data_IF_189148237635
#
_entry.id   IF_189148237635
#
_cell.length_a   1.000
_cell.length_b   1.000
_cell.length_c   1.000
_cell.angle_alpha   90.00
_cell.angle_beta   90.00
_cell.angle_gamma   90.00
#
_symmetry.space_group_name_H-M   'P 1'
#
loop_
_entity.id
_entity.type
_entity.pdbx_description
1 polymer ?
#
# COMPACT_ATOMS: atom_id res chain seq x y z
N UNK A 1 -8.33 5.73 -25.26
CA UNK A 1 -8.55 7.29 -25.55
C UNK A 1 -6.95 7.76 -24.27
N UNK A 2 -6.35 8.45 -25.20
CA UNK A 2 -5.55 9.38 -23.94
C UNK A 2 -6.21 9.92 -22.75
N UNK A 3 -5.92 9.84 -21.74
CA UNK A 3 -6.40 11.21 -20.85
C UNK A 3 -6.12 12.66 -21.28
N UNK A 4 -6.82 13.36 -21.31
CA UNK A 4 -6.32 14.91 -22.08
C UNK A 4 -5.11 15.06 -20.75
N UNK A 5 -4.50 15.64 -20.91
CA UNK A 5 -3.07 16.37 -20.05
C UNK A 5 -3.39 16.58 -18.62
N UNK A 6 -2.95 15.70 -17.55
CA UNK A 6 -2.32 16.32 -16.72
C UNK A 6 -2.90 17.54 -15.58
N UNK A 7 -3.68 18.59 -16.08
CA UNK A 7 -3.91 19.59 -15.84
C UNK A 7 -5.72 19.59 -16.03
N UNK A 8 -5.86 18.33 -16.48
CA UNK A 8 -7.37 18.74 -16.21
C UNK A 8 -8.43 18.03 -15.18
N UNK A 9 -9.19 18.82 -15.28
CA UNK A 9 -9.96 17.84 -13.76
C UNK A 9 -10.83 16.77 -14.89
N UNK A 10 -10.75 15.49 -13.61
CA UNK A 10 -10.90 14.25 -13.82
C UNK A 10 -11.92 13.72 -13.05
N UNK A 11 -12.40 12.43 -13.62
CA UNK A 11 -13.24 11.47 -12.89
C UNK A 11 -13.05 10.07 -13.57
N UNK A 12 -12.78 9.05 -12.75
CA UNK A 12 -12.86 7.56 -12.85
C UNK A 12 -14.00 6.78 -11.47
N UNK A 13 -14.87 6.26 -12.59
CA UNK A 13 -15.55 5.41 -11.71
C UNK A 13 -15.33 4.00 -11.77
N UNK A 14 -15.18 3.26 -10.96
CA UNK A 14 -15.55 1.21 -10.63
C UNK A 14 -16.50 0.78 -10.05
N UNK A 15 -16.76 -0.22 -10.32
CA UNK A 15 -17.77 -1.11 -10.11
C UNK A 15 -17.45 -2.52 -9.34
N UNK A 16 -17.52 -2.61 -8.40
CA UNK A 16 -16.74 -4.13 -7.88
C UNK A 16 -16.39 -5.21 -8.39
N UNK A 17 -16.72 -5.51 -10.17
CA UNK A 17 -16.27 -6.77 -10.62
C UNK A 17 -15.94 -6.52 -11.58
N UNK A 18 -15.58 -4.73 -11.91
CA UNK A 18 -15.36 -4.22 -13.32
C UNK A 18 -13.81 -4.79 -13.18
N UNK A 19 -13.41 -5.42 -14.74
CA UNK A 19 -11.85 -5.94 -15.05
C UNK A 19 -12.29 -5.56 -16.50
N UNK A 20 -11.51 -5.00 -16.75
CA UNK A 20 -10.95 -4.92 -18.83
C UNK A 20 -10.40 -6.20 -18.90
N UNK A 21 -10.64 -6.82 -20.41
CA UNK A 21 -10.36 -7.54 -20.87
C UNK A 21 -8.94 -7.67 -21.20
N UNK A 22 -8.60 -9.24 -21.23
CA UNK A 22 -7.08 -9.31 -21.01
C UNK A 22 -5.93 -8.80 -22.25
N UNK A 23 -6.61 -8.37 -23.72
CA UNK A 23 -5.73 -7.90 -24.25
C UNK A 23 -6.15 -6.25 -24.56
N UNK A 24 -6.75 -5.54 -23.56
CA UNK A 24 -6.96 -4.28 -23.45
C UNK A 24 -5.70 -3.52 -23.20
N UNK A 25 -4.80 -2.75 -23.76
CA UNK A 25 -3.01 -2.03 -23.78
C UNK A 25 -3.71 -1.00 -22.09
N UNK A 26 -2.41 -1.52 -21.54
CA UNK A 26 -2.54 -0.59 -19.94
C UNK A 26 -2.12 0.52 -20.24
N UNK A 27 -2.51 1.80 -20.16
CA UNK A 27 -1.55 3.22 -19.98
C UNK A 27 -0.91 2.98 -18.86
N UNK A 28 -0.02 3.16 -18.75
CA UNK A 28 0.71 3.81 -17.70
C UNK A 28 1.39 5.68 -17.96
N UNK A 29 0.84 6.01 -16.28
CA UNK A 29 1.22 7.14 -16.70
C UNK A 29 2.82 7.42 -16.28
N UNK A 30 3.61 8.27 -17.15
CA UNK A 30 5.13 7.81 -17.62
C UNK A 30 5.93 9.46 -17.26
N UNK A 31 5.08 10.10 -16.98
CA UNK A 31 5.86 11.41 -16.99
C UNK A 31 5.90 12.20 -15.55
N UNK A 32 6.82 13.00 -15.05
CA UNK A 32 7.24 13.36 -13.64
C UNK A 32 5.98 14.34 -13.71
N UNK A 33 5.38 14.79 -14.22
CA UNK A 33 4.75 16.13 -14.37
C UNK A 33 3.21 15.61 -13.81
N UNK A 34 2.62 14.24 -14.27
CA UNK A 34 1.31 12.99 -14.27
C UNK A 34 1.00 13.65 -12.56
N UNK A 35 -0.48 13.74 -12.80
CA UNK A 35 -1.14 13.94 -11.51
C UNK A 35 -1.09 12.53 -10.68
N UNK A 36 -0.21 12.98 -9.31
CA UNK A 36 0.11 11.91 -8.32
C UNK A 36 -1.12 10.51 -8.01
N UNK A 37 -1.96 11.37 -7.90
CA UNK A 37 -3.33 11.17 -7.23
C UNK A 37 -3.76 10.28 -8.32
N UNK A 38 -3.62 11.11 -9.84
CA UNK A 38 -4.35 9.95 -10.92
C UNK A 38 -4.12 8.45 -10.69
N UNK A 39 -5.76 7.92 -11.08
CA UNK A 39 -5.59 6.56 -11.66
C UNK A 39 -3.96 5.64 -12.43
N UNK A 40 -3.43 5.00 -11.97
CA UNK A 40 -1.90 4.66 -12.64
C UNK A 40 -2.02 4.08 -13.56
N UNK A 41 -3.22 3.30 -13.76
CA UNK A 41 -3.29 1.96 -14.62
C UNK A 41 -4.99 1.97 -14.97
N UNK A 42 -5.15 2.17 -16.49
CA UNK A 42 -6.03 2.97 -16.90
C UNK A 42 -6.17 1.45 -18.46
N UNK A 43 -6.91 1.17 -18.84
CA UNK A 43 -7.92 0.57 -17.72
C UNK A 43 -7.62 -0.61 -16.81
N UNK A 44 -8.18 -0.99 -15.37
CA UNK A 44 -8.04 -1.92 -14.57
C UNK A 44 -7.62 -3.31 -15.25
N UNK A 45 -7.03 -3.97 -15.05
CA UNK A 45 -6.74 -5.45 -15.97
C UNK A 45 -6.91 -6.38 -14.75
N UNK A 46 -6.73 -7.30 -14.85
CA UNK A 46 -7.05 -8.82 -13.75
C UNK A 46 -5.22 -9.01 -13.24
N UNK A 47 -4.34 -8.46 -13.81
CA UNK A 47 -3.71 -8.90 -12.83
C UNK A 47 -2.40 -7.09 -12.52
N UNK A 48 -3.41 -6.31 -12.55
CA UNK A 48 -3.01 -4.83 -11.67
C UNK A 48 -3.97 -4.27 -10.59
N UNK A 49 -3.16 -3.55 -9.87
CA UNK A 49 -3.84 -2.96 -9.07
C UNK A 49 -3.32 -1.70 -8.47
N UNK A 50 -3.70 -0.90 -8.19
CA UNK A 50 -4.03 0.50 -7.47
C UNK A 50 -4.05 0.72 -5.76
N UNK A 51 -3.29 1.55 -5.27
CA UNK A 51 -3.76 1.75 -4.14
C UNK A 51 -3.61 3.23 -3.66
N UNK A 52 -4.34 3.41 -2.65
CA UNK A 52 -4.49 4.43 -1.73
C UNK A 52 -4.05 4.35 -0.50
N UNK A 53 -2.99 5.00 0.59
CA UNK A 53 -2.59 4.05 1.95
C UNK A 53 -2.17 5.20 2.96
N UNK A 54 -3.02 5.63 3.98
CA UNK A 54 -2.35 6.62 4.94
C UNK A 54 -2.92 6.08 6.60
N UNK A 55 -1.16 6.01 6.51
CA UNK A 55 -1.05 5.45 8.07
C UNK A 55 -0.44 6.64 9.07
N UNK A 56 -0.35 6.57 10.27
CA UNK A 56 0.58 7.21 11.65
C UNK A 56 0.47 6.61 12.59
N UNK A 57 1.47 7.33 13.07
CA UNK A 57 1.65 6.35 14.53
C UNK A 57 1.88 7.81 15.20
N UNK A 58 1.42 7.81 16.88
CA UNK A 58 1.39 8.98 17.47
C UNK A 58 3.07 9.20 17.93
N UNK A 59 3.19 10.18 18.56
CA UNK A 59 4.80 10.70 18.95
C UNK A 59 5.52 9.73 20.06
N UNK A 60 4.37 9.08 20.96
CA UNK A 60 5.14 8.22 21.54
C UNK A 60 5.16 6.95 21.18
N UNK A 61 4.70 6.43 20.00
CA UNK A 61 4.82 5.25 19.19
C UNK A 61 3.26 4.58 19.73
N UNK A 62 2.61 4.62 20.54
CA UNK A 62 1.58 3.84 21.50
C UNK A 62 0.08 3.57 20.73
N UNK A 63 0.01 4.88 19.68
CA UNK A 63 -1.19 4.92 18.94
C UNK A 63 -0.84 4.63 17.48
N UNK A 64 -1.48 3.82 16.82
CA UNK A 64 -1.78 4.17 15.39
C UNK A 64 -2.69 3.63 14.52
N UNK A 65 -2.42 4.06 13.11
CA UNK A 65 -3.57 4.26 12.32
C UNK A 65 -3.21 3.35 10.58
N UNK A 66 -4.03 2.67 9.73
CA UNK A 66 -3.55 2.33 8.48
C UNK A 66 -4.56 2.29 8.01
N UNK A 67 -5.29 2.95 6.82
CA UNK A 67 -6.26 2.62 6.14
C UNK A 67 -5.38 2.47 4.45
N UNK A 68 -5.56 1.70 3.97
CA UNK A 68 -5.41 1.24 2.53
C UNK A 68 -7.35 1.32 2.15
N UNK A 69 -7.07 1.84 0.60
CA UNK A 69 -7.98 2.28 -0.81
C UNK A 69 -7.62 1.42 -1.70
N UNK A 70 -8.47 0.17 -2.29
CA UNK A 70 -7.82 -0.89 -2.93
C UNK A 70 -8.45 -0.63 -4.28
N UNK A 71 -8.07 -0.89 -5.87
CA UNK A 71 -8.77 -1.47 -6.89
C UNK A 71 -7.80 -2.14 -7.27
N UNK A 72 -7.97 -4.08 -6.93
CA UNK A 72 -7.15 -4.62 -7.08
C UNK A 72 -7.85 -6.08 -7.22
N UNK A 73 -7.89 -6.70 -8.56
CA UNK A 73 -8.64 -7.71 -8.89
C UNK A 73 -7.92 -8.81 -8.41
N UNK A 74 -6.67 -8.93 -7.69
CA UNK A 74 -6.17 -9.82 -6.93
C UNK A 74 -6.21 -10.15 -5.74
N UNK A 75 -7.21 -8.89 -5.16
CA UNK A 75 -7.41 -9.15 -3.27
C UNK A 75 -9.26 -9.52 -3.88
N UNK A 76 -9.58 -9.94 -5.10
CA UNK A 76 -11.13 -10.32 -5.01
C UNK A 76 -11.30 -12.18 -4.88
N UNK A 77 -10.93 -11.88 -3.40
CA UNK A 77 -10.85 -13.46 -3.04
C UNK A 77 -12.56 -13.92 -2.80
N UNK A 78 -12.80 -15.12 -3.41
CA UNK A 78 -14.29 -15.60 -2.91
C UNK A 78 -15.16 -14.29 -3.44
N UNK A 79 -15.03 -13.79 -4.75
CA UNK A 79 -15.96 -12.95 -5.50
C UNK A 79 -16.60 -11.97 -4.27
N UNK A 80 -15.48 -11.34 -3.51
CA UNK A 80 -15.76 -9.94 -2.95
C UNK A 80 -15.76 -8.82 -4.04
N UNK A 81 -15.36 -9.51 -4.83
CA UNK A 81 -14.69 -7.76 -5.78
C UNK A 81 -13.25 -7.60 -5.72
N UNK A 82 -12.86 -5.62 -6.91
CA UNK A 82 -11.88 -5.69 -7.15
C UNK A 82 -11.65 -4.35 -5.79
N UNK A 83 -12.45 -3.66 -5.23
CA UNK A 83 -12.62 -2.43 -4.30
C UNK A 83 -12.28 -2.68 -2.77
N UNK A 84 -11.61 -2.88 -2.37
CA UNK A 84 -11.20 -3.40 -0.87
C UNK A 84 -10.94 -2.11 0.16
N UNK A 85 -11.16 -2.46 0.94
CA UNK A 85 -10.84 -1.24 2.08
C UNK A 85 -10.23 -1.85 3.34
N UNK A 86 -9.19 -1.19 3.97
CA UNK A 86 -8.65 -2.04 5.16
C UNK A 86 -8.50 -0.92 5.96
N UNK A 87 -8.86 -0.77 7.17
CA UNK A 87 -8.89 -0.01 8.18
C UNK A 87 -8.21 -0.62 9.80
N UNK A 88 -7.53 -0.29 10.37
CA UNK A 88 -6.87 -0.81 11.66
C UNK A 88 -5.73 0.21 11.65
N UNK A 89 -6.98 0.23 13.11
CA UNK A 89 -6.17 0.76 14.68
C UNK A 89 -5.58 0.27 16.12
N UNK A 90 -4.08 0.71 16.19
CA UNK A 90 -3.78 0.04 17.75
C UNK A 90 -4.29 1.56 18.43
N UNK A 91 -4.32 1.25 19.56
CA UNK A 91 -4.03 2.04 20.77
C UNK A 91 -3.22 1.75 21.87
N UNK A 92 -2.90 2.49 22.66
CA UNK A 92 -2.18 2.46 23.65
C UNK A 92 -1.95 1.57 25.24
N UNK A 93 -3.43 1.40 24.98
CA UNK A 93 -3.91 0.19 26.29
C UNK A 93 -4.37 -0.66 25.72
N UNK A 94 -3.64 -1.42 24.46
CA UNK A 94 -2.96 -2.92 23.94
C UNK A 94 -4.46 -2.79 22.78
N UNK A 95 -5.75 -2.18 23.06
CA UNK A 95 -6.79 -2.43 22.09
C UNK A 95 -6.56 -2.31 20.67
N UNK A 96 -6.73 -3.09 19.71
CA UNK A 96 -6.81 -3.38 18.38
C UNK A 96 -7.95 -3.45 17.74
N UNK A 97 -8.19 -2.51 16.64
CA UNK A 97 -9.37 -2.46 16.01
C UNK A 97 -8.81 -2.98 14.22
N UNK A 98 -9.37 -3.65 13.57
CA UNK A 98 -9.17 -4.35 12.30
C UNK A 98 -10.76 -4.65 11.27
N UNK A 99 -10.52 -4.21 10.24
CA UNK A 99 -11.67 -4.22 9.34
C UNK A 99 -10.98 -4.00 8.08
N UNK A 100 -12.16 -5.22 7.40
CA UNK A 100 -12.14 -5.29 5.74
C UNK A 100 -13.82 -5.16 5.11
N UNK A 101 -13.49 -4.11 4.22
CA UNK A 101 -14.65 -4.15 3.63
C UNK A 101 -14.71 -4.14 2.30
N UNK A 102 -15.66 -4.18 1.02
CA UNK A 102 -15.65 -4.57 0.08
C UNK A 102 -17.13 -3.49 -0.58
N UNK A 103 -16.24 -2.86 -1.20
CA UNK A 103 -17.13 -1.75 -1.78
C UNK A 103 -17.38 -1.82 -3.25
N UNK A 104 -18.97 -1.26 -3.26
CA UNK A 104 -20.16 -1.71 -4.42
C UNK A 104 -19.49 -0.92 -5.25
N UNK A 105 -18.73 0.38 -4.85
CA UNK A 105 -18.48 1.23 -5.87
C UNK A 105 -17.54 1.88 -5.35
N UNK A 106 -16.61 2.54 -6.62
CA UNK A 106 -14.98 3.47 -6.16
C UNK A 106 -14.99 4.84 -6.89
N UNK A 107 -15.57 5.97 -6.83
CA UNK A 107 -15.19 7.17 -7.54
C UNK A 107 -14.17 7.67 -7.04
N UNK A 108 -13.32 8.65 -7.83
CA UNK A 108 -12.02 9.03 -7.87
C UNK A 108 -12.33 10.58 -8.75
N UNK A 109 -12.38 11.78 -8.07
CA UNK A 109 -12.38 13.04 -8.64
C UNK A 109 -10.97 13.47 -8.60
N UNK A 110 -10.76 14.33 -9.62
CA UNK A 110 -9.68 15.45 -9.35
C UNK A 110 -10.30 16.47 -9.98
N UNK A 111 -10.33 17.80 -9.15
CA UNK A 111 -10.53 19.01 -9.39
C UNK A 111 -8.97 20.32 -9.29
N UNK A 112 -9.82 21.44 -9.50
CA UNK A 112 -8.63 22.25 -9.24
C UNK A 112 -7.99 22.58 -8.05
N UNK A 113 -9.40 21.92 -6.75
CA UNK A 113 -8.84 22.41 -5.07
C UNK A 113 -8.06 20.64 -4.68
N UNK A 114 -7.93 19.59 -5.75
CA UNK A 114 -7.70 18.40 -4.99
C UNK A 114 -8.38 17.49 -5.56
N UNK A 115 -7.50 15.96 -5.18
CA UNK A 115 -8.21 14.63 -5.37
C UNK A 115 -9.02 14.30 -4.35
N UNK A 116 -10.44 13.46 -4.74
CA UNK A 116 -11.41 13.25 -3.90
C UNK A 116 -11.42 11.59 -3.75
N UNK A 117 -11.45 10.65 -3.22
CA UNK A 117 -11.49 9.47 -3.08
C UNK A 117 -12.53 8.97 -2.79
N UNK A 118 -13.95 8.12 -2.92
CA UNK A 118 -15.00 7.64 -2.44
C UNK A 118 -15.41 6.12 -3.19
N UNK A 119 -15.42 5.49 -1.77
CA UNK A 119 -15.44 3.86 -1.71
C UNK A 119 -16.78 3.94 -0.82
N UNK A 120 -17.75 3.25 -1.82
CA UNK A 120 -19.33 2.69 -0.95
C UNK A 120 -19.69 1.06 -0.84
N UNK A 121 -20.23 0.79 0.27
CA UNK A 121 -20.88 -0.25 -0.24
C UNK A 121 -22.21 -0.05 0.72
N UNK A 122 -23.03 -1.21 0.99
CA UNK A 122 -24.33 -1.61 1.95
C UNK A 122 -23.90 -0.97 3.39
N UNK A 123 -24.37 0.22 3.90
CA UNK A 123 -24.24 0.78 5.19
C UNK A 123 -22.68 1.07 5.77
N UNK A 124 -21.86 1.21 4.74
CA UNK A 124 -20.96 1.81 4.98
C UNK A 124 -20.10 2.91 3.91
N UNK A 125 -19.54 3.77 3.93
CA UNK A 125 -18.61 4.17 3.12
C UNK A 125 -17.09 5.13 3.96
N UNK A 126 -16.53 5.42 2.83
CA UNK A 126 -14.99 5.90 3.18
C UNK A 126 -14.73 7.16 2.03
N UNK A 127 -13.97 7.68 2.91
CA UNK A 127 -13.47 9.04 1.96
C UNK A 127 -12.31 9.35 1.92
N UNK A 128 -11.56 9.69 1.53
CA UNK A 128 -10.12 10.68 1.29
C UNK A 128 -10.34 11.84 0.53
N UNK A 129 -9.94 13.06 0.65
CA UNK A 129 -9.46 14.16 0.42
C UNK A 129 -8.05 15.04 0.37
N UNK A 130 -7.30 15.01 -0.68
CA UNK A 130 -6.09 15.28 -0.68
C UNK A 130 -6.10 17.10 -1.86
N UNK A 131 -5.75 17.89 -0.99
CA UNK A 131 -5.06 18.92 -1.56
C UNK A 131 -4.36 18.81 -3.00
N UNK A 132 -4.52 19.86 -3.69
CA UNK A 132 -3.94 20.05 -5.28
C UNK A 132 -1.86 19.65 -4.75
N UNK A 133 -1.90 20.82 -3.99
CA UNK A 133 -0.66 20.92 -2.88
C UNK A 133 -0.12 19.38 -2.43
N UNK A 134 -0.67 18.22 -2.19
CA UNK A 134 -0.57 17.40 -1.21
C UNK A 134 -0.08 18.09 0.38
N UNK A 135 -0.75 18.77 0.50
CA UNK A 135 -0.14 19.33 1.92
C UNK A 135 -1.35 19.19 2.85
N UNK A 136 -2.22 18.53 2.75
CA UNK A 136 -3.50 18.15 3.47
C UNK A 136 -4.19 17.35 3.03
N UNK A 137 -4.32 15.79 3.66
CA UNK A 137 -5.64 15.03 4.07
C UNK A 137 -6.77 14.95 4.83
N UNK A 138 -7.68 14.70 4.36
CA UNK A 138 -8.93 14.46 4.89
C UNK A 138 -9.21 13.03 5.22
N UNK A 139 -9.54 12.33 5.74
CA UNK A 139 -10.23 10.94 5.60
C UNK A 139 -11.57 10.93 6.59
N UNK A 140 -12.74 10.29 5.62
CA UNK A 140 -14.02 10.27 6.71
C UNK A 140 -14.37 8.55 6.17
N UNK A 141 -14.65 8.54 7.43
CA UNK A 141 -14.87 7.38 7.80
C UNK A 141 -16.16 7.24 8.58
N UNK A 142 -17.37 6.51 7.49
CA UNK A 142 -18.51 6.37 7.85
C UNK A 142 -19.58 4.81 7.83
N UNK A 143 -19.44 3.98 9.23
CA UNK A 143 -19.15 2.65 9.35
C UNK A 143 -20.38 2.20 10.74
N UNK A 144 -20.60 1.37 11.02
CA UNK A 144 -21.45 1.19 11.90
C UNK A 144 -20.62 1.10 13.08
N UNK A 145 -19.38 0.79 13.13
CA UNK A 145 -18.17 0.73 14.87
C UNK A 145 -17.33 1.79 14.19
N UNK A 146 -17.06 2.00 13.35
CA UNK A 146 -16.07 3.56 13.34
C UNK A 146 -16.63 4.25 12.60
N UNK A 147 -16.65 5.86 13.27
CA UNK A 147 -17.03 7.06 12.40
C UNK A 147 -16.14 8.03 12.94
N UNK A 148 -15.74 8.70 12.51
CA UNK A 148 -15.27 10.06 12.11
C UNK A 148 -14.35 10.16 11.10
N UNK A 149 -13.03 11.12 11.33
CA UNK A 149 -12.51 12.08 10.50
C UNK A 149 -11.27 12.27 10.78
N UNK A 150 -10.08 11.80 9.23
CA UNK A 150 -8.40 12.03 10.43
C UNK A 150 -7.81 13.10 9.63
N UNK A 151 -7.26 13.70 9.89
CA UNK A 151 -6.24 14.43 9.10
C UNK A 151 -5.31 14.69 9.46
N UNK A 152 -4.26 14.85 8.15
CA UNK A 152 -2.91 14.47 8.15
C UNK A 152 -2.59 15.90 7.09
N UNK A 153 -1.22 16.68 7.96
CA UNK A 153 -0.56 17.87 7.37
C UNK A 153 0.27 17.49 7.05
N UNK A 154 0.64 17.58 5.85
CA UNK A 154 2.12 17.31 5.46
C UNK A 154 3.35 18.65 6.06
N UNK A 155 4.49 17.96 6.46
CA UNK A 155 5.35 19.22 6.95
C UNK A 155 6.52 19.42 6.21
N UNK A 156 6.44 18.85 4.49
CA UNK A 156 7.41 18.31 3.62
C UNK A 156 6.46 18.65 2.30
N UNK A 157 7.55 18.79 1.43
CA UNK A 157 6.94 19.03 0.11
C UNK A 157 6.75 17.48 -0.40
N UNK A 158 5.53 16.93 -1.44
CA UNK A 158 5.39 15.78 -2.26
C UNK A 158 6.95 15.62 -2.79
N UNK A 159 7.12 13.77 -2.54
CA UNK A 159 8.10 13.68 -3.67
C UNK A 159 8.25 12.28 -4.60
N UNK A 160 8.65 12.27 -4.88
CA UNK A 160 9.30 11.25 -5.97
C UNK A 160 9.97 9.96 -5.31
N UNK A 161 10.17 8.47 -5.70
CA UNK A 161 11.00 7.82 -5.36
C UNK A 161 11.76 7.26 -4.44
N UNK A 162 12.76 8.65 -5.25
CA UNK A 162 13.76 8.99 -4.88
C UNK A 162 14.27 10.19 -4.17
N UNK A 163 13.25 10.73 -3.17
CA UNK A 163 12.98 11.74 -2.47
C UNK A 163 13.26 13.08 -2.94
N UNK A 164 13.28 13.07 -4.26
CA UNK A 164 13.13 14.41 -4.75
C UNK A 164 11.98 14.81 -4.88
N UNK A 165 12.08 16.07 -4.74
CA UNK A 165 10.38 16.83 -4.26
C UNK A 165 10.27 17.13 -5.81
N UNK A 166 8.69 17.57 -5.66
CA UNK A 166 7.69 18.00 -6.72
C UNK A 166 7.71 19.40 -6.54
N UNK A 167 7.28 20.20 -8.39
CA UNK A 167 7.74 19.14 -9.38
C UNK A 167 8.69 19.25 -9.98
N UNK A 168 8.65 18.28 -10.70
CA UNK A 168 10.20 18.10 -11.27
C UNK A 168 9.60 17.90 -12.58
N UNK A 169 10.85 18.46 -14.31
CA UNK A 169 10.43 17.87 -15.29
C UNK A 169 10.97 17.10 -15.46
N UNK A 170 12.03 16.54 -14.74
CA UNK A 170 13.35 15.90 -15.30
C UNK A 170 13.73 14.74 -14.75
N UNK A 171 12.59 14.23 -13.16
CA UNK A 171 12.62 12.87 -12.40
C UNK A 171 12.15 11.61 -13.64
N UNK A 172 12.64 11.10 -13.28
CA UNK A 172 12.25 9.39 -13.59
C UNK A 172 11.04 8.74 -12.72
N UNK A 173 9.49 8.92 -13.68
CA UNK A 173 8.72 8.88 -12.89
C UNK A 173 8.12 7.19 -12.61
N UNK A 174 9.29 6.51 -13.91
CA UNK A 174 9.56 5.10 -13.58
C UNK A 174 8.98 4.62 -12.27
N UNK A 175 8.25 3.45 -11.81
CA UNK A 175 7.85 3.10 -10.79
C UNK A 175 8.98 2.06 -10.28
N UNK A 176 10.16 2.52 -9.57
CA UNK A 176 11.15 2.26 -9.79
C UNK A 176 11.38 1.29 -10.58
N UNK A 177 12.60 1.38 -12.10
CA UNK A 177 12.75 0.28 -12.65
C UNK A 177 13.30 -1.12 -12.00
N UNK A 178 13.16 -0.92 -10.37
CA UNK A 178 13.60 -1.68 -9.73
C UNK A 178 12.92 -1.99 -8.70
N UNK A 179 11.57 -1.49 -8.85
CA UNK A 179 10.08 -2.24 -8.00
C UNK A 179 9.39 -2.93 -9.30
N UNK A 180 10.37 -4.19 -9.33
CA UNK A 180 9.54 -5.50 -9.76
C UNK A 180 9.52 -6.69 -8.92
N UNK A 181 8.55 -6.27 -8.11
CA UNK A 181 8.88 -7.60 -6.67
C UNK A 181 7.10 -8.12 -6.85
N UNK A 182 6.88 -9.42 -6.86
CA UNK A 182 5.85 -9.77 -6.31
C UNK A 182 5.81 -10.21 -4.99
N UNK A 183 4.63 -9.53 -4.08
CA UNK A 183 4.49 -9.91 -2.87
C UNK A 183 3.19 -10.51 -2.81
N UNK A 184 3.54 -11.89 -1.78
CA UNK A 184 2.75 -12.76 -1.22
C UNK A 184 2.87 -12.32 -0.10
N UNK A 185 1.64 -11.88 0.71
CA UNK A 185 1.49 -11.54 2.33
C UNK A 185 0.38 -12.14 2.66
N UNK A 186 0.77 -13.10 3.90
CA UNK A 186 -0.14 -13.51 4.73
C UNK A 186 -0.13 -13.46 6.32
N UNK A 187 -1.40 -12.88 6.46
CA UNK A 187 -1.03 -12.41 8.13
C UNK A 187 -2.68 -13.60 8.43
N UNK A 188 -2.20 -14.61 9.52
CA UNK A 188 -3.41 -15.42 10.10
C UNK A 188 -3.08 -15.07 11.62
N UNK A 189 -4.61 -15.17 12.18
CA UNK A 189 -4.47 -15.48 13.78
C UNK A 189 -5.06 -16.27 14.77
N UNK A 190 -4.84 -16.77 15.61
CA UNK A 190 -5.06 -18.40 15.48
C UNK A 190 -5.40 -18.44 17.05
N UNK A 191 -5.95 -18.03 17.94
CA UNK A 191 -6.12 -17.76 19.56
C UNK A 191 -5.11 -16.44 19.90
N UNK A 192 -4.12 -16.92 20.88
CA UNK A 192 -3.30 -16.08 21.26
C UNK A 192 -2.09 -15.96 20.00
N UNK A 193 -1.89 -16.59 19.29
CA UNK A 193 -1.16 -16.50 17.94
C UNK A 193 -1.13 -15.73 16.93
N UNK A 194 -0.28 -14.73 16.85
CA UNK A 194 -0.45 -13.96 15.14
C UNK A 194 0.95 -13.99 14.62
N UNK A 195 0.65 -14.49 13.10
CA UNK A 195 1.13 -14.88 12.14
C UNK A 195 1.67 -13.91 10.64
N UNK A 196 2.63 -13.26 10.57
CA UNK A 196 2.92 -12.92 9.44
C UNK A 196 3.89 -13.25 8.67
N UNK A 197 3.78 -13.76 7.44
CA UNK A 197 4.53 -14.28 6.37
C UNK A 197 4.28 -13.37 5.32
N UNK A 198 5.43 -12.79 4.43
CA UNK A 198 5.95 -12.03 3.45
C UNK A 198 6.95 -12.46 2.81
N UNK A 199 6.20 -13.00 1.44
CA UNK A 199 7.30 -13.38 0.56
C UNK A 199 7.51 -12.30 -1.09
N UNK A 200 8.63 -11.79 -1.12
CA UNK A 200 9.11 -11.09 -2.40
C UNK A 200 9.22 -11.75 -3.66
N UNK A 201 9.31 -11.26 -4.43
CA UNK A 201 9.90 -12.40 -5.82
C UNK A 201 10.29 -11.42 -6.59
N UNK A 202 11.84 -11.44 -6.71
CA UNK A 202 12.55 -10.14 -7.66
C UNK A 202 12.37 -10.69 -9.10
N UNK A 203 11.84 -9.74 -9.56
CA UNK A 203 12.19 -9.87 -11.47
C UNK A 203 13.54 -9.27 -11.52
N UNK A 204 14.75 -8.57 -10.90
CA UNK A 204 15.87 -7.90 -11.14
C UNK A 204 16.84 -8.69 -10.71
N UNK A 205 16.40 -9.93 -9.89
CA UNK A 205 17.25 -10.63 -9.10
C UNK A 205 16.72 -12.00 -9.56
N UNK A 206 16.41 -12.17 -11.33
CA UNK A 206 16.00 -13.25 -11.70
C UNK A 206 15.48 -14.11 -10.56
N UNK A 207 14.21 -13.67 -10.58
CA UNK A 207 12.99 -14.39 -10.14
C UNK A 207 13.37 -15.10 -8.23
N UNK A 208 14.58 -14.31 -7.77
CA UNK A 208 14.76 -14.43 -6.52
C UNK A 208 14.00 -14.48 -5.40
N UNK A 209 13.60 -15.59 -4.60
CA UNK A 209 12.58 -15.33 -3.64
C UNK A 209 13.04 -14.96 -1.85
N UNK A 210 12.34 -13.81 -1.16
CA UNK A 210 12.79 -13.09 -0.15
C UNK A 210 11.82 -13.36 0.43
N UNK A 211 12.13 -14.03 1.76
CA UNK A 211 10.70 -14.77 2.56
C UNK A 211 11.51 -13.69 4.04
N UNK A 212 10.48 -13.18 4.34
CA UNK A 212 10.40 -12.98 6.34
C UNK A 212 9.14 -13.46 6.68
N UNK A 213 9.19 -13.85 8.08
CA UNK A 213 7.91 -14.64 8.81
C UNK A 213 8.14 -13.69 10.56
N UNK A 214 7.50 -13.32 10.98
CA UNK A 214 6.93 -13.07 12.22
C UNK A 214 6.19 -14.05 12.66
N UNK A 215 6.43 -14.84 14.03
CA UNK A 215 5.32 -15.12 14.49
C UNK A 215 5.41 -14.31 16.29
N UNK A 216 4.05 -14.38 16.71
CA UNK A 216 4.13 -13.66 17.52
C UNK A 216 2.81 -14.41 18.85
N UNK A 217 2.65 -14.21 20.20
CA UNK A 217 1.63 -15.12 21.07
C UNK A 217 1.77 -13.51 22.11
N UNK A 218 0.93 -13.08 22.34
CA UNK A 218 -0.06 -12.43 23.15
C UNK A 218 0.68 -11.02 23.11
N UNK A 219 0.72 -10.64 21.81
CA UNK A 219 1.55 -9.67 20.82
C UNK A 219 3.23 -9.87 21.70
N UNK A 220 4.13 -10.86 21.80
CA UNK A 220 5.12 -10.67 22.10
C UNK A 220 5.62 -11.76 21.35
N UNK A 221 6.63 -11.31 20.63
CA UNK A 221 7.11 -12.10 19.46
C UNK A 221 7.88 -13.28 20.01
N UNK A 222 7.92 -14.73 19.38
CA UNK A 222 8.42 -15.35 19.58
C UNK A 222 9.33 -16.18 18.61
N UNK A 223 9.34 -15.59 17.06
CA UNK A 223 9.73 -16.14 15.94
C UNK A 223 9.99 -15.04 14.87
N UNK A 224 11.27 -14.20 14.42
CA UNK A 224 11.28 -13.90 13.35
C UNK A 224 12.28 -14.10 12.61
N UNK A 225 12.39 -14.21 11.24
CA UNK A 225 13.56 -14.56 9.91
C UNK A 225 14.71 -13.54 10.58
N UNK A 226 15.08 -12.56 11.38
CA UNK A 226 15.96 -11.74 11.79
C UNK A 226 16.55 -12.73 12.75
N UNK A 227 16.40 -13.72 13.94
CA UNK A 227 16.93 -14.39 14.87
C UNK A 227 17.53 -15.29 13.83
N UNK A 228 17.02 -16.07 13.08
CA UNK A 228 17.28 -17.13 12.48
C UNK A 228 18.79 -16.65 11.74
N UNK A 229 18.86 -15.16 11.12
CA UNK A 229 20.43 -14.26 11.44
C UNK A 229 21.59 -15.20 11.88
N UNK A 230 21.05 -14.08 13.08
CA UNK A 230 22.02 -13.86 13.94
C UNK A 230 22.52 -15.73 14.26
N UNK A 231 21.12 -16.46 14.26
CA UNK A 231 21.86 -17.96 14.77
C UNK A 231 22.64 -18.70 13.46
N UNK A 232 22.28 -18.36 12.29
CA UNK A 232 23.38 -18.83 10.61
C UNK A 232 24.81 -18.27 10.87
N UNK A 233 24.63 -16.94 11.17
CA UNK A 233 25.71 -15.99 11.97
C UNK A 233 27.09 -16.87 12.47
N UNK A 234 26.29 -16.97 13.68
CA UNK A 234 26.58 -18.19 14.83
C UNK A 234 27.44 -19.34 14.50
N UNK A 235 26.83 -19.87 13.70
CA UNK A 235 26.66 -21.50 13.31
C UNK A 235 27.57 -21.19 12.43
N UNK A 236 27.50 -20.26 11.24
CA UNK A 236 28.53 -20.72 10.15
C UNK A 236 29.38 -19.75 9.45
N UNK A 237 28.95 -18.67 10.47
CA UNK A 237 29.85 -17.24 9.80
C UNK A 237 29.64 -16.25 9.07
N UNK A 238 29.52 -15.22 9.16
CA UNK A 238 29.04 -13.90 8.54
C UNK A 238 29.38 -14.05 6.69
N UNK A 239 30.48 -14.83 6.35
CA UNK A 239 30.67 -14.71 5.32
C UNK A 239 30.18 -16.26 4.08
N UNK A 240 29.61 -16.99 4.80
CA UNK A 240 28.57 -18.40 4.53
C UNK A 240 27.52 -17.50 3.78
N UNK A 241 27.35 -18.38 2.45
CA UNK A 241 26.20 -18.37 1.62
C UNK A 241 24.90 -17.53 1.58
N UNK A 242 24.01 -19.22 3.23
CA UNK A 242 23.07 -18.60 3.61
C UNK A 242 22.92 -17.30 4.94
N UNK A 243 23.98 -17.12 5.69
CA UNK A 243 24.22 -16.09 6.04
C UNK A 243 24.12 -14.48 5.28
N UNK A 244 24.91 -14.38 3.95
CA UNK A 244 24.88 -13.24 3.76
C UNK A 244 23.46 -13.03 2.56
N UNK A 245 23.23 -14.62 2.25
CA UNK A 245 21.31 -14.52 1.77
C UNK A 245 20.19 -13.84 2.64
N UNK A 246 20.60 -14.18 4.24
CA UNK A 246 20.07 -13.60 5.28
C UNK A 246 20.02 -12.23 5.85
N UNK A 247 21.58 -11.50 5.28
CA UNK A 247 21.83 -10.00 5.63
C UNK A 247 20.94 -9.42 4.22
N UNK A 248 21.01 -9.70 3.42
CA UNK A 248 20.83 -9.09 1.96
C UNK A 248 19.35 -8.92 1.91
N UNK A 249 18.75 -10.00 2.45
CA UNK A 249 17.07 -9.61 2.59
C UNK A 249 16.63 -9.32 3.80
N UNK A 250 17.52 -8.69 4.81
CA UNK A 250 17.00 -7.98 5.75
C UNK A 250 17.49 -6.06 5.19
N UNK A 251 18.75 -6.16 4.35
CA UNK A 251 19.48 -5.03 3.68
C UNK A 251 18.09 -4.12 2.78
N UNK A 252 17.99 -4.88 2.01
CA UNK A 252 16.96 -4.53 0.97
C UNK A 252 15.55 -4.04 1.69
N UNK A 253 15.15 -4.67 3.02
CA UNK A 253 13.87 -4.70 3.49
C UNK A 253 13.86 -3.41 4.35
N UNK A 254 15.12 -2.76 4.83
CA UNK A 254 15.12 -1.91 5.48
C UNK A 254 15.74 -0.71 4.21
N UNK A 255 16.25 -1.26 3.19
CA UNK A 255 16.36 0.18 1.82
C UNK A 255 14.71 0.69 1.42
N UNK A 256 13.79 -0.66 1.72
CA UNK A 256 12.76 -0.18 1.25
C UNK A 256 11.45 0.72 2.69
N UNK A 257 12.55 0.54 3.66
CA UNK A 257 11.22 0.67 4.89
C UNK A 257 12.28 2.41 5.43
N UNK A 258 13.12 2.63 4.75
CA UNK A 258 14.31 4.11 5.10
C UNK A 258 14.31 5.23 4.25
N UNK A 259 13.29 4.86 3.29
CA UNK A 259 12.94 6.05 2.46
C UNK A 259 11.30 6.17 1.59
#
# INVERSE_FOLDING_TARGET
MKPKSVLAAWKTARQAYEVAKSNVPIWLFTSPMDDFEAPKILPLNASSGEQWEFDGVSADGMNAFIFGFYRDPDLSLMGSGNLRISAELAYANGTRFGRVDYASESILTSCADGTRGFWKGKGFSYTFEISKDMSRVRLGIDTPDLKGNIMITSKTLPRYAYAQTRPSETVVTDIARHFHWAMNAVRMTAGPYSLSYTKFTSRIDNGAEYTSVLLMKDGEKLFSSTRVLEGREKALGPEYTSTLHSVNNLAILYHIMAN
#
